data_IF_443084333110
#
_entry.id   IF_443084333110
#
_cell.length_a   1.000
_cell.length_b   1.000
_cell.length_c   1.000
_cell.angle_alpha   90.00
_cell.angle_beta   90.00
_cell.angle_gamma   90.00
#
_symmetry.space_group_name_H-M   'P 1'
#
loop_
_entity.id
_entity.type
_entity.pdbx_description
1 polymer ?
#
# COMPACT_ATOMS: atom_id res chain seq x y z
N UNK A 1 -7.64 19.42 13.09
CA UNK A 1 -6.95 18.64 11.57
C UNK A 1 -5.61 17.96 12.34
N UNK A 2 -6.08 16.88 11.22
CA UNK A 2 -5.17 15.36 11.73
C UNK A 2 -4.43 15.10 10.61
N UNK A 3 -3.00 15.19 11.11
CA UNK A 3 -1.84 14.98 9.61
C UNK A 3 -2.07 13.34 9.15
N UNK A 4 -1.87 13.95 7.94
CA UNK A 4 -2.64 12.45 7.15
C UNK A 4 -1.79 11.50 7.19
N UNK A 5 -0.06 11.88 8.09
CA UNK A 5 0.98 10.86 8.36
C UNK A 5 0.65 10.13 9.66
N UNK A 6 -0.96 11.04 10.56
CA UNK A 6 -1.46 9.88 11.52
C UNK A 6 -2.47 9.02 11.49
N UNK A 7 -3.37 9.30 9.82
CA UNK A 7 -4.04 8.19 9.76
C UNK A 7 -3.59 6.97 8.89
N UNK A 8 -2.20 6.83 8.49
CA UNK A 8 -1.97 5.41 7.76
C UNK A 8 -1.38 4.76 8.74
N UNK A 9 -1.40 4.45 10.26
CA UNK A 9 -1.27 3.61 11.10
C UNK A 9 -2.33 3.55 12.82
N UNK A 10 -3.24 4.33 12.41
CA UNK A 10 -3.65 4.19 14.15
C UNK A 10 -4.70 3.48 13.81
N UNK A 11 -5.72 3.07 13.06
CA UNK A 11 -7.01 2.94 12.99
C UNK A 11 -7.03 1.11 12.52
N UNK A 12 -6.28 0.22 12.32
CA UNK A 12 -5.96 -0.87 12.15
C UNK A 12 -6.12 -1.43 13.66
N UNK A 13 -7.19 -2.29 14.11
CA UNK A 13 -7.35 -2.66 14.94
C UNK A 13 -6.15 -4.13 14.74
N UNK A 14 -5.11 -4.23 15.47
CA UNK A 14 -4.69 -5.33 15.54
C UNK A 14 -5.19 -6.29 15.72
N UNK A 15 -6.15 -6.91 14.29
CA UNK A 15 -6.41 -8.32 14.55
C UNK A 15 -5.96 -8.99 14.72
N UNK A 16 -5.46 -10.19 15.52
CA UNK A 16 -5.19 -11.10 15.74
C UNK A 16 -4.64 -11.79 14.41
N UNK A 17 -3.10 -11.39 14.33
CA UNK A 17 -2.06 -11.99 13.24
C UNK A 17 -1.60 -13.69 13.58
N UNK A 18 -2.34 -14.48 13.20
CA UNK A 18 -2.09 -15.71 13.26
C UNK A 18 -0.62 -15.87 12.41
N UNK A 19 0.46 -16.49 12.76
CA UNK A 19 1.14 -17.04 11.91
C UNK A 19 1.04 -18.35 11.24
N UNK A 20 1.00 -18.47 10.24
CA UNK A 20 0.85 -19.78 9.25
C UNK A 20 1.96 -20.37 9.38
N UNK A 21 1.75 -21.67 10.10
CA UNK A 21 3.04 -23.08 10.72
C UNK A 21 2.39 -24.96 10.47
N UNK A 22 3.30 -25.21 10.62
CA UNK A 22 2.95 -26.34 10.62
C UNK A 22 2.85 -26.76 11.67
N UNK A 23 2.65 -27.85 13.09
CA UNK A 23 1.71 -28.71 12.30
C UNK A 23 0.26 -28.23 11.94
N UNK A 24 -0.16 -27.09 12.92
CA UNK A 24 -0.98 -26.82 12.93
C UNK A 24 -2.44 -26.03 12.13
N UNK A 25 -1.97 -25.67 11.29
CA UNK A 25 -2.74 -24.69 9.94
C UNK A 25 -2.93 -25.97 8.94
N UNK A 26 -2.73 -27.23 9.32
CA UNK A 26 -2.78 -28.23 8.09
C UNK A 26 -3.77 -28.66 7.63
N UNK A 27 -5.18 -28.50 8.49
CA UNK A 27 -6.40 -28.44 8.01
C UNK A 27 -6.98 -27.08 7.85
N UNK A 28 -6.47 -26.10 8.08
CA UNK A 28 -7.05 -24.92 7.45
C UNK A 28 -6.73 -24.31 6.03
N UNK A 29 -8.04 -23.81 5.66
CA UNK A 29 -8.17 -22.46 4.60
C UNK A 29 -8.59 -21.18 4.85
N UNK A 30 -8.47 -20.72 3.72
CA UNK A 30 -8.83 -19.60 3.89
C UNK A 30 -10.17 -18.63 3.70
N UNK A 31 -10.88 -18.06 4.07
CA UNK A 31 -11.99 -17.46 4.21
C UNK A 31 -11.91 -16.05 2.75
N UNK A 32 -12.03 -16.13 2.05
CA UNK A 32 -11.75 -15.28 0.74
C UNK A 32 -13.44 -14.78 0.79
N UNK A 33 -14.52 -14.37 1.38
CA UNK A 33 -15.54 -13.40 1.66
C UNK A 33 -15.22 -12.65 2.54
N UNK A 34 -14.26 -12.24 2.86
CA UNK A 34 -13.96 -11.43 3.93
C UNK A 34 -13.43 -10.37 3.20
N UNK A 35 -14.02 -9.17 3.65
CA UNK A 35 -13.38 -7.68 2.87
C UNK A 35 -12.43 -7.00 3.68
N UNK A 36 -11.35 -6.24 3.76
CA UNK A 36 -10.64 -4.87 4.29
C UNK A 36 -11.67 -4.47 5.32
N UNK A 37 -10.96 -4.07 6.63
CA UNK A 37 -12.20 -3.53 7.27
C UNK A 37 -11.91 -2.52 6.98
N UNK A 38 -12.67 -1.72 7.57
CA UNK A 38 -13.05 0.04 7.67
C UNK A 38 -12.58 0.69 6.23
N UNK A 39 -12.62 -0.01 5.15
CA UNK A 39 -12.36 0.15 3.95
C UNK A 39 -13.01 1.64 3.32
N UNK A 40 -14.19 2.05 3.71
CA UNK A 40 -15.25 2.91 4.04
C UNK A 40 -14.36 4.12 4.12
N UNK A 41 -13.50 4.22 5.19
CA UNK A 41 -12.68 5.26 5.94
C UNK A 41 -11.28 5.81 5.66
N UNK A 42 -11.14 4.38 5.21
CA UNK A 42 -9.48 4.51 4.20
C UNK A 42 -9.20 5.23 3.51
N UNK A 43 -8.80 6.72 3.77
CA UNK A 43 -8.45 7.56 2.72
C UNK A 43 -7.15 7.31 2.28
N UNK A 44 -6.32 7.12 2.49
CA UNK A 44 -4.90 6.42 2.13
C UNK A 44 -4.61 5.28 1.65
N UNK A 45 -3.54 4.60 1.10
CA UNK A 45 -2.92 3.43 1.07
C UNK A 45 -1.46 3.69 0.56
N UNK A 46 -0.50 2.57 1.23
CA UNK A 46 0.82 3.32 0.54
C UNK A 46 0.72 2.67 -0.63
N UNK A 47 1.80 2.76 -1.57
CA UNK A 47 2.08 1.99 -3.25
C UNK A 47 3.52 1.53 -3.51
N UNK A 48 3.82 0.54 -3.79
CA UNK A 48 5.02 0.19 -4.57
C UNK A 48 5.62 0.97 -5.16
N UNK A 49 6.80 0.87 -5.68
CA UNK A 49 7.23 1.53 -6.86
C UNK A 49 7.12 1.51 -7.91
N UNK A 50 6.48 -0.19 -8.42
CA UNK A 50 5.82 -0.01 -9.51
C UNK A 50 4.35 0.42 -10.26
N UNK A 51 3.84 0.14 -8.92
CA UNK A 51 1.93 0.65 -9.04
C UNK A 51 2.15 1.79 -9.41
N UNK A 52 3.14 2.86 -8.82
CA UNK A 52 3.11 4.52 -9.35
C UNK A 52 2.35 4.41 -11.14
N UNK A 53 2.82 3.85 -11.85
CA UNK A 53 3.09 3.74 -12.95
C UNK A 53 1.45 3.23 -13.56
N UNK A 54 0.78 2.28 -12.58
CA UNK A 54 -0.46 2.11 -12.67
C UNK A 54 -1.17 2.79 -11.84
N UNK A 55 -1.16 3.37 -10.96
CA UNK A 55 -1.87 3.98 -10.00
C UNK A 55 -2.38 4.99 -10.07
N UNK A 56 -1.17 6.02 -11.04
CA UNK A 56 -1.23 7.72 -11.70
C UNK A 56 -2.31 8.06 -12.28
N UNK A 57 -3.38 7.19 -12.92
CA UNK A 57 -4.48 7.09 -13.81
C UNK A 57 -5.33 6.83 -12.90
N UNK A 58 -5.57 6.66 -12.04
CA UNK A 58 -6.75 6.87 -11.09
C UNK A 58 -6.74 7.31 -9.70
N UNK A 59 -5.77 7.42 -9.25
CA UNK A 59 -4.77 8.21 -8.04
C UNK A 59 -4.64 9.55 -7.90
N UNK A 60 -4.98 10.34 -7.40
CA UNK A 60 -3.48 11.36 -6.61
C UNK A 60 -2.61 10.31 -6.08
N UNK A 61 -1.17 10.69 -6.38
CA UNK A 61 -0.29 10.32 -5.33
C UNK A 61 0.83 10.91 -4.76
N UNK A 62 1.09 11.06 -3.50
CA UNK A 62 1.49 11.66 -2.68
C UNK A 62 2.62 11.06 -1.85
N UNK A 63 3.56 11.82 -1.38
CA UNK A 63 4.31 11.81 -0.77
C UNK A 63 4.32 12.00 1.10
N UNK A 64 4.38 10.83 1.78
CA UNK A 64 4.29 11.28 3.29
C UNK A 64 5.64 10.58 3.54
N UNK A 65 5.78 10.62 5.31
CA UNK A 65 6.11 10.12 5.85
C UNK A 65 5.28 9.11 6.79
N UNK A 66 5.69 7.93 7.15
CA UNK A 66 5.51 6.83 8.53
C UNK A 66 6.00 7.84 9.80
N UNK A 67 5.51 7.51 11.01
CA UNK A 67 6.21 7.52 12.40
C UNK A 67 7.00 7.50 12.35
N UNK A 68 8.10 6.31 11.91
CA UNK A 68 9.36 6.56 12.01
C UNK A 68 10.31 7.07 10.89
N UNK A 69 9.49 7.75 10.50
CA UNK A 69 10.35 8.30 9.67
C UNK A 69 10.69 8.34 8.31
N UNK A 70 10.43 7.36 7.36
CA UNK A 70 10.30 6.26 6.14
C UNK A 70 9.62 7.40 5.59
N UNK A 71 10.18 7.79 4.47
CA UNK A 71 9.38 7.84 2.93
C UNK A 71 8.41 7.03 2.53
N UNK A 72 7.11 6.98 2.24
CA UNK A 72 6.00 6.73 1.31
C UNK A 72 5.44 7.05 0.21
N UNK A 73 5.34 6.49 -1.09
CA UNK A 73 4.28 6.91 -1.65
C UNK A 73 3.11 6.55 -1.69
N UNK A 74 1.77 7.49 -1.48
CA UNK A 74 0.91 7.01 -0.97
C UNK A 74 -0.27 7.55 -2.06
N UNK A 75 -1.46 6.20 -2.85
CA UNK A 75 -2.59 6.51 -3.06
C UNK A 75 -3.54 7.47 -2.54
N UNK A 76 -4.11 8.73 -2.57
CA UNK A 76 -4.49 9.07 -2.10
C UNK A 76 -6.52 8.35 -2.42
N UNK A 77 -7.26 8.05 -1.33
CA UNK A 77 -8.32 7.20 -1.43
C UNK A 77 -9.37 8.15 -1.21
N UNK A 78 -9.13 9.12 -1.01
CA UNK A 78 -10.88 10.39 0.07
C UNK A 78 -9.92 11.38 0.94
N UNK A 79 -10.77 11.56 1.54
CA UNK A 79 -10.80 12.75 2.83
C UNK A 79 -11.71 12.73 3.92
N UNK A 80 -11.63 12.80 4.75
CA UNK A 80 -12.59 12.90 6.40
C UNK A 80 -13.33 11.73 6.48
N UNK A 81 -12.37 10.59 6.37
CA UNK A 81 -12.85 9.60 6.96
C UNK A 81 -13.95 8.83 5.62
N UNK A 82 -13.67 9.34 4.44
CA UNK A 82 -14.56 8.54 3.30
C UNK A 82 -13.92 8.72 1.83
N UNK A 83 -13.84 6.92 1.64
CA UNK A 83 -13.09 6.44 0.62
C UNK A 83 -14.16 6.68 -0.40
N UNK A 84 -13.91 7.68 -1.14
CA UNK A 84 -14.53 7.91 -2.04
C UNK A 84 -14.63 6.74 -3.69
N UNK A 85 -13.72 6.18 -3.63
CA UNK A 85 -13.68 5.31 -4.97
C UNK A 85 -14.47 3.57 -4.68
N UNK A 86 -15.63 3.66 -3.96
CA UNK A 86 -15.83 2.88 -3.29
C UNK A 86 -17.70 2.85 -3.97
N UNK A 87 -18.40 1.72 -4.60
CA UNK A 87 -19.40 1.86 -5.43
C UNK A 87 -20.33 1.47 -3.85
N UNK A 88 -21.57 1.40 -4.41
CA UNK A 88 -22.77 1.42 -3.47
C UNK A 88 -22.64 0.00 -2.40
N UNK A 89 -22.27 -0.46 -3.04
CA UNK A 89 -21.81 -2.31 -2.29
C UNK A 89 -20.52 -2.21 -1.60
N UNK A 90 -20.19 -0.90 -1.42
CA UNK A 90 -18.49 -0.51 -0.54
C UNK A 90 -17.53 -1.70 -1.05
N UNK A 91 -17.65 -1.82 -2.42
CA UNK A 91 -16.52 -2.56 -3.21
C UNK A 91 -15.51 -1.07 -3.60
N UNK A 92 -14.53 -1.24 -4.56
CA UNK A 92 -14.06 -0.84 -5.42
C UNK A 92 -14.82 -0.63 -6.70
N UNK A 93 -14.57 0.84 -7.38
CA UNK A 93 -15.18 0.71 -8.39
C UNK A 93 -14.98 0.05 -9.76
N UNK A 94 -14.95 -0.48 -10.22
CA UNK A 94 -15.05 -1.21 -11.51
C UNK A 94 -14.01 -0.60 -12.20
N UNK A 95 -12.88 -1.53 -12.99
CA UNK A 95 -11.77 -0.14 -13.84
C UNK A 95 -10.94 0.70 -13.07
N UNK A 96 -11.00 0.41 -11.74
CA UNK A 96 -10.14 1.59 -10.89
C UNK A 96 -9.01 0.05 -10.34
N UNK A 97 -7.76 0.44 -10.80
CA UNK A 97 -6.23 0.00 -9.99
C UNK A 97 -6.46 -0.34 -8.36
N UNK A 98 -6.42 -1.61 -8.29
CA UNK A 98 -6.48 -2.32 -6.87
C UNK A 98 -5.32 -2.09 -6.25
N UNK A 99 -4.63 -1.39 -5.14
CA UNK A 99 -3.50 -1.52 -4.92
C UNK A 99 -3.22 -2.72 -4.14
N UNK A 100 -1.74 -3.23 -4.25
CA UNK A 100 -1.23 -4.42 -3.55
C UNK A 100 -1.14 -4.55 -2.51
N UNK A 101 -1.19 -3.53 -1.62
CA UNK A 101 -1.88 -2.84 0.21
C UNK A 101 -2.97 -3.63 0.02
N UNK A 102 -4.24 -3.52 -0.42
CA UNK A 102 -5.30 -3.90 -0.46
C UNK A 102 -5.70 -5.44 -0.80
N UNK A 103 -4.54 -5.88 -1.95
CA UNK A 103 -4.95 -7.40 -2.33
C UNK A 103 -4.26 -8.18 -2.06
N UNK A 104 -3.35 -7.96 -0.79
CA UNK A 104 -2.62 -8.66 0.10
C UNK A 104 -3.56 -9.32 1.45
N UNK A 105 -4.73 -8.44 0.99
CA UNK A 105 -5.61 -9.05 2.60
C UNK A 105 -6.74 -10.63 2.19
N UNK A 106 -6.44 -11.30 3.27
CA UNK A 106 -6.20 -10.88 5.10
C UNK A 106 -4.79 -11.60 5.37
N UNK A 107 -3.95 -10.98 4.39
CA UNK A 107 -2.43 -11.79 4.86
C UNK A 107 -1.70 -10.63 4.96
N UNK A 108 -0.88 -10.88 5.66
CA UNK A 108 0.46 -9.86 6.08
C UNK A 108 1.96 -11.05 6.17
N UNK A 109 2.92 -9.81 6.12
CA UNK A 109 4.62 -10.30 6.61
C UNK A 109 4.30 -10.17 8.20
N UNK A 110 5.04 -11.32 8.69
CA UNK A 110 5.51 -10.94 9.96
C UNK A 110 7.10 -11.29 10.09
N UNK A 111 7.48 -10.69 10.69
CA UNK A 111 9.85 -10.82 10.99
C UNK A 111 9.39 -12.02 11.90
N UNK A 112 10.43 -12.88 11.29
CA UNK A 112 10.91 -13.91 12.11
C UNK A 112 12.44 -13.66 12.68
N UNK A 113 12.28 -12.88 13.90
CA UNK A 113 13.67 -12.35 14.69
C UNK A 113 14.68 -13.52 14.83
N UNK A 114 13.87 -14.73 15.11
CA UNK A 114 14.89 -16.05 15.17
C UNK A 114 15.48 -16.75 14.20
N UNK A 115 15.30 -16.87 13.02
CA UNK A 115 15.73 -17.28 11.67
C UNK A 115 16.29 -16.46 10.87
N UNK A 116 15.96 -15.56 10.74
CA UNK A 116 16.04 -14.15 9.91
C UNK A 116 14.78 -14.63 8.45
N UNK A 117 14.07 -13.43 8.03
CA UNK A 117 13.47 -13.44 7.25
C UNK A 117 11.75 -12.87 7.31
N UNK A 118 11.29 -13.52 6.44
CA UNK A 118 9.23 -13.48 7.00
C UNK A 118 8.98 -14.82 7.28
N UNK A 119 8.37 -14.56 7.65
CA UNK A 119 6.53 -15.64 7.94
C UNK A 119 5.67 -15.22 7.58
N UNK A 120 4.72 -16.10 6.78
CA UNK A 120 3.15 -15.56 6.55
C UNK A 120 2.51 -15.50 7.63
N UNK A 121 1.90 -14.15 8.21
CA UNK A 121 0.73 -14.36 8.47
C UNK A 121 -0.55 -14.12 8.12
N UNK A 122 -2.18 -14.57 8.95
CA UNK A 122 -3.20 -14.58 8.32
C UNK A 122 -4.03 -13.89 9.64
N UNK A 123 -5.19 -12.61 9.14
CA UNK A 123 -6.11 -12.22 10.28
C UNK A 123 -6.68 -13.84 10.76
N UNK A 124 -7.07 -13.99 11.95
CA UNK A 124 -7.32 -15.25 12.67
C UNK A 124 -8.76 -15.20 11.77
N UNK A 125 -9.46 -14.41 11.79
CA UNK A 125 -11.26 -14.60 11.46
C UNK A 125 -11.28 -14.83 10.28
N UNK A 126 -9.84 -14.92 9.34
CA UNK A 126 -10.01 -15.33 8.06
C UNK A 126 -9.44 -16.80 7.85
N UNK A 127 -9.05 -17.44 8.84
CA UNK A 127 -9.25 -18.71 9.06
C UNK A 127 -10.20 -19.74 9.17
N UNK A 128 -10.29 -20.71 8.26
CA UNK A 128 -11.70 -21.96 8.38
C UNK A 128 -11.20 -23.03 8.74
N UNK A 129 -11.84 -24.18 8.93
CA UNK A 129 -11.84 -25.47 8.90
C UNK A 129 -11.48 -25.85 7.43
N UNK A 130 -10.60 -26.68 6.99
CA UNK A 130 -10.70 -26.78 5.83
C UNK A 130 -11.73 -28.32 5.31
N UNK A 131 -12.11 -27.71 4.31
CA UNK A 131 -13.68 -29.03 3.65
C UNK A 131 -13.64 -29.07 2.15
N UNK A 132 -14.52 -30.12 1.84
CA UNK A 132 -14.20 -30.39 0.26
C UNK A 132 -15.05 -28.91 -0.77
N UNK A 133 -15.28 -27.68 -0.28
CA UNK A 133 -16.11 -26.49 -0.93
C UNK A 133 -14.78 -25.78 -0.51
N UNK A 134 -13.51 -25.70 0.04
CA UNK A 134 -13.05 -24.67 0.04
C UNK A 134 -11.40 -25.32 -0.38
N UNK A 135 -11.37 -26.47 -0.79
CA UNK A 135 -9.94 -26.89 -0.88
C UNK A 135 -8.84 -26.16 -1.47
N UNK A 136 -9.57 -25.48 -2.84
CA UNK A 136 -8.93 -24.48 -3.50
C UNK A 136 -8.22 -23.40 -2.53
N UNK A 137 -8.76 -23.39 -1.62
CA UNK A 137 -7.80 -22.49 -0.36
C UNK A 137 -7.46 -22.73 0.81
N UNK A 138 -7.08 -24.12 0.27
CA UNK A 138 -5.79 -24.86 1.86
C UNK A 138 -5.02 -24.18 1.84
N UNK A 139 -4.43 -24.19 3.30
CA UNK A 139 -3.21 -23.23 3.46
C UNK A 139 -1.70 -24.54 3.26
N UNK A 140 -1.95 -25.75 3.15
CA UNK A 140 -1.32 -26.29 2.91
C UNK A 140 -1.83 -27.63 1.45
N UNK A 141 -0.72 -29.00 1.34
CA UNK A 141 -1.47 -29.80 0.54
C UNK A 141 -0.97 -31.34 1.16
N UNK A 142 -2.12 -32.25 0.61
CA UNK A 142 -2.23 -33.42 1.60
C UNK A 142 -0.77 -34.07 2.12
N UNK A 143 0.32 -33.39 0.97
CA UNK A 143 1.64 -33.79 1.62
C UNK A 143 2.24 -32.87 3.02
N UNK A 144 1.41 -32.25 3.33
CA UNK A 144 2.21 -31.03 4.40
C UNK A 144 3.14 -30.01 4.00
N UNK A 145 3.24 -30.05 2.68
CA UNK A 145 3.84 -28.87 2.22
C UNK A 145 3.08 -27.66 1.97
N UNK A 146 3.89 -26.73 1.91
CA UNK A 146 2.56 -25.20 1.58
C UNK A 146 1.80 -25.37 0.49
N UNK A 147 0.66 -24.93 0.48
CA UNK A 147 0.08 -25.25 -0.63
C UNK A 147 0.45 -23.67 -1.77
N UNK A 148 0.13 -23.88 -2.98
CA UNK A 148 0.29 -22.74 -4.38
C UNK A 148 -0.13 -21.42 -3.59
N UNK A 149 -1.06 -21.48 -3.19
CA UNK A 149 -1.67 -20.06 -2.68
C UNK A 149 -1.03 -19.36 -1.62
N UNK A 150 -0.52 -20.46 -0.81
CA UNK A 150 0.77 -20.10 0.42
C UNK A 150 2.26 -19.35 -0.21
N UNK A 151 2.09 -20.46 -0.89
CA UNK A 151 4.05 -19.66 -1.18
C UNK A 151 3.60 -18.21 -2.63
N UNK A 152 3.14 -18.49 -3.10
CA UNK A 152 2.27 -17.18 -4.26
C UNK A 152 2.40 -16.10 -3.19
N UNK A 153 1.40 -15.96 -1.99
CA UNK A 153 1.10 -15.14 -0.94
C UNK A 153 2.27 -14.42 -0.47
N UNK A 154 3.06 -15.57 0.02
CA UNK A 154 4.28 -15.29 0.31
C UNK A 154 5.27 -14.68 -0.60
N UNK A 155 5.40 -15.09 -1.73
CA UNK A 155 6.65 -13.99 -2.88
C UNK A 155 5.83 -13.10 -3.06
N UNK A 156 4.32 -12.90 -3.20
CA UNK A 156 4.07 -11.33 -3.46
C UNK A 156 4.00 -10.85 -2.49
N UNK A 157 4.06 -10.86 -0.78
CA UNK A 157 4.22 -9.93 0.13
C UNK A 157 5.62 -9.62 0.24
N UNK A 158 6.20 -10.52 -0.02
CA UNK A 158 8.00 -10.47 -0.16
C UNK A 158 8.23 -9.40 -1.15
N UNK A 159 7.59 -9.69 -2.35
CA UNK A 159 8.02 -8.75 -3.38
C UNK A 159 7.20 -7.17 -3.08
N UNK A 160 6.06 -6.96 -2.29
CA UNK A 160 5.96 -5.89 -2.33
C UNK A 160 6.54 -5.24 -1.29
N UNK A 161 6.69 -5.76 -0.20
CA UNK A 161 7.85 -5.19 0.59
C UNK A 161 8.90 -4.91 0.02
N UNK A 162 9.59 -5.31 -0.93
CA UNK A 162 10.88 -4.79 -1.46
C UNK A 162 10.50 -3.83 -2.52
N UNK A 163 9.13 -3.72 -2.55
CA UNK A 163 9.05 -2.04 -3.72
C UNK A 163 8.60 -1.27 -2.65
N UNK A 164 7.82 -1.50 -1.79
CA UNK A 164 7.66 0.01 -0.57
C UNK A 164 9.39 0.37 -0.09
N UNK A 165 10.19 -0.34 0.15
CA UNK A 165 11.89 -0.06 0.43
C UNK A 165 12.60 0.79 -0.72
N UNK A 166 11.62 -0.06 -1.89
CA UNK A 166 12.77 0.71 -3.31
C UNK A 166 12.40 1.91 -3.46
N UNK A 167 10.67 2.53 -3.26
CA UNK A 167 10.15 3.37 -3.40
C UNK A 167 10.55 4.58 -2.22
N UNK A 168 10.57 4.19 -0.90
CA UNK A 168 11.15 4.66 -0.10
C UNK A 168 12.31 5.33 -0.07
N UNK A 169 13.45 4.49 -0.75
CA UNK A 169 14.65 4.78 -1.34
C UNK A 169 14.63 5.99 -2.20
N UNK A 170 14.23 6.35 -3.41
CA UNK A 170 14.23 6.60 -4.32
C UNK A 170 13.10 7.67 -4.07
N UNK A 171 12.03 8.41 -2.96
CA UNK A 171 11.55 9.69 -2.35
C UNK A 171 12.97 10.18 -1.80
N UNK A 172 13.37 9.67 -1.00
CA UNK A 172 14.68 10.14 0.11
C UNK A 172 15.91 10.67 -0.80
N UNK A 173 15.87 9.81 -2.03
CA UNK A 173 16.97 10.70 -3.38
C UNK A 173 16.70 11.92 -3.53
N UNK A 174 15.01 12.08 -3.98
CA UNK A 174 14.48 13.16 -4.05
C UNK A 174 14.28 14.46 -3.12
N UNK A 175 14.82 14.09 -1.91
CA UNK A 175 14.74 15.00 -0.90
C UNK A 175 16.36 15.65 -1.31
N UNK A 176 17.21 14.83 -1.08
CA UNK A 176 18.63 14.89 -1.25
C UNK A 176 18.65 16.00 -2.15
N UNK A 177 17.94 15.70 -3.59
CA UNK A 177 17.97 16.95 -4.11
C UNK A 177 17.13 17.74 -4.29
N UNK A 178 16.34 17.99 -2.68
CA UNK A 178 15.18 19.08 -2.95
C UNK A 178 14.70 19.48 -3.77
N UNK A 179 13.98 18.41 -4.42
CA UNK A 179 13.07 18.15 -4.72
C UNK A 179 11.74 18.34 -4.70
N UNK A 180 11.58 17.49 -3.40
CA UNK A 180 10.08 17.87 -2.51
C UNK A 180 9.82 19.38 -1.87
N UNK A 181 8.42 19.64 -1.82
CA UNK A 181 7.77 20.71 -1.68
C UNK A 181 6.71 20.04 -0.86
N UNK A 182 6.58 20.79 0.51
CA UNK A 182 5.41 20.20 1.14
C UNK A 182 4.00 21.43 0.83
N UNK A 183 3.22 20.53 0.68
CA UNK A 183 1.81 21.49 0.24
C UNK A 183 0.26 20.76 0.72
N UNK A 184 -0.27 21.86 0.51
CA UNK A 184 -1.50 21.35 1.32
C UNK A 184 -2.71 21.46 0.12
N UNK A 185 -3.90 20.88 0.20
CA UNK A 185 -4.92 20.62 -0.51
C UNK A 185 -6.12 21.23 0.22
N UNK A 186 -6.84 21.78 -0.62
CA UNK A 186 -8.32 22.46 0.12
C UNK A 186 -9.34 21.52 -1.09
N UNK A 187 -10.10 20.53 -0.45
CA UNK A 187 -11.18 19.79 -1.25
C UNK A 187 -12.74 20.40 -1.22
N UNK A 188 -13.10 21.16 -2.00
CA UNK A 188 -15.04 21.57 -1.23
C UNK A 188 -15.95 19.90 -2.10
N UNK A 189 -16.39 19.49 -1.38
CA UNK A 189 -17.19 18.25 -1.33
C UNK A 189 -18.41 18.96 -1.82
N UNK A 190 -19.37 18.33 -2.26
CA UNK A 190 -20.74 17.98 -3.20
C UNK A 190 -21.57 18.79 -2.31
N UNK A 191 -21.84 19.19 -0.97
CA UNK A 191 -22.49 20.13 -0.59
C UNK A 191 -21.83 21.30 -0.10
N UNK A 192 -20.60 22.05 -0.56
CA UNK A 192 -20.47 23.01 -1.06
C UNK A 192 -19.19 23.04 0.97
N UNK A 193 -18.83 22.41 1.22
CA UNK A 193 -17.81 22.51 2.72
C UNK A 193 -16.43 22.35 1.86
N UNK A 194 -15.39 23.00 2.88
CA UNK A 194 -13.95 23.22 2.23
C UNK A 194 -13.51 21.73 3.49
N UNK A 195 -12.28 21.13 2.81
CA UNK A 195 -11.66 20.15 3.58
C UNK A 195 -10.26 20.41 3.34
N UNK A 196 -9.66 20.39 4.09
CA UNK A 196 -8.00 20.48 3.72
C UNK A 196 -7.35 19.44 4.60
N UNK A 197 -6.62 19.10 3.56
CA UNK A 197 -5.47 17.43 3.37
C UNK A 197 -3.98 18.55 3.62
N UNK A 198 -3.34 17.92 4.41
CA UNK A 198 -2.34 18.74 4.85
C UNK A 198 -1.40 17.55 5.13
N UNK A 199 0.14 17.79 5.09
CA UNK A 199 1.41 16.82 5.93
C UNK A 199 1.94 15.85 4.52
N UNK A 200 1.97 16.38 3.54
CA UNK A 200 2.00 15.79 2.34
C UNK A 200 3.24 16.51 1.52
N UNK A 201 3.88 15.59 0.48
CA UNK A 201 4.85 16.36 0.06
C UNK A 201 4.89 16.17 -1.77
N UNK A 202 4.86 16.91 -2.59
CA UNK A 202 4.99 16.52 -3.98
C UNK A 202 6.27 17.07 -4.61
N UNK A 203 6.75 16.76 -5.73
CA UNK A 203 7.99 16.90 -6.70
C UNK A 203 7.42 18.46 -7.01
N UNK A 204 8.54 19.51 -6.38
CA UNK A 204 8.83 20.09 -7.12
C UNK A 204 9.45 20.71 -8.39
N UNK A 205 8.22 20.90 -9.67
CA UNK A 205 8.18 20.99 -10.88
C UNK A 205 9.29 22.56 -11.24
N UNK A 206 9.03 23.87 -10.77
CA UNK A 206 10.14 24.89 -10.63
C UNK A 206 11.33 24.43 -10.37
N UNK A 207 11.79 24.13 -8.82
CA UNK A 207 13.13 23.23 -9.07
C UNK A 207 13.89 22.03 -9.96
N UNK A 208 12.86 21.12 -10.46
CA UNK A 208 13.39 20.30 -11.34
C UNK A 208 13.25 20.75 -12.55
N UNK A 209 13.15 22.03 -12.73
CA UNK A 209 13.09 22.58 -14.35
C UNK A 209 14.74 23.56 -14.36
N UNK A 210 14.68 24.21 -13.05
CA UNK A 210 16.04 24.63 -13.10
C UNK A 210 17.55 23.74 -13.00
N UNK A 211 17.27 22.54 -12.49
CA UNK A 211 18.69 21.55 -12.57
C UNK A 211 19.63 22.04 -13.25
N UNK A 212 20.88 21.76 -12.44
CA UNK A 212 22.04 22.10 -14.09
C UNK A 212 22.05 20.26 -14.60
N UNK A 213 22.47 20.41 -15.64
CA UNK A 213 21.97 19.20 -16.81
C UNK A 213 23.10 17.81 -15.95
N UNK A 214 24.03 18.15 -15.65
CA UNK A 214 24.23 17.01 -14.35
C UNK A 214 23.97 16.58 -13.61
N UNK A 215 22.88 17.16 -12.71
CA UNK A 215 22.01 16.38 -11.75
C UNK A 215 20.48 15.98 -12.75
N UNK A 216 20.51 16.86 -13.72
CA UNK A 216 19.32 15.77 -14.60
C UNK A 216 19.72 14.63 -15.18
N UNK A 217 20.98 14.83 -15.67
CA UNK A 217 22.12 13.25 -15.91
C UNK A 217 21.78 12.34 -14.84
N UNK A 218 22.01 12.69 -13.30
CA UNK A 218 22.01 11.72 -12.30
C UNK A 218 20.57 11.02 -12.16
N UNK A 219 19.89 11.75 -12.09
CA UNK A 219 18.31 11.84 -12.42
C UNK A 219 17.61 10.67 -12.87
N UNK A 220 18.10 11.08 -14.16
CA UNK A 220 17.68 9.74 -15.01
C UNK A 220 18.43 8.48 -15.45
N UNK A 221 19.84 8.72 -14.98
CA UNK A 221 20.45 6.97 -14.42
C UNK A 221 19.77 6.31 -13.19
N UNK A 222 19.29 7.39 -12.34
CA UNK A 222 18.89 6.35 -11.05
C UNK A 222 17.39 5.91 -11.40
N UNK A 223 16.79 6.26 -12.34
CA UNK A 223 15.69 6.19 -13.16
C UNK A 223 14.42 6.54 -12.29
N UNK A 224 14.30 7.89 -11.83
CA UNK A 224 13.78 8.84 -11.07
C UNK A 224 12.83 9.42 -12.00
N UNK A 225 13.07 9.40 -13.31
CA UNK A 225 12.04 10.29 -14.12
C UNK A 225 11.45 9.90 -14.26
N UNK A 226 10.52 8.58 -14.53
CA UNK A 226 9.50 8.24 -14.61
C UNK A 226 8.57 8.36 -13.66
N UNK A 227 9.32 7.84 -12.36
CA UNK A 227 8.65 8.01 -11.07
C UNK A 227 7.98 9.37 -11.05
N UNK A 228 8.73 10.22 -11.14
CA UNK A 228 8.11 11.57 -10.59
C UNK A 228 7.14 12.21 -12.03
N UNK A 229 7.36 12.01 -12.88
CA UNK A 229 6.77 11.89 -14.25
C UNK A 229 5.45 11.22 -13.81
N UNK A 230 4.89 10.21 -13.77
CA UNK A 230 3.45 9.26 -12.83
C UNK A 230 3.44 10.32 -11.55
N UNK A 231 4.03 10.58 -10.92
CA UNK A 231 3.49 11.34 -9.75
C UNK A 231 2.69 12.63 -10.31
N UNK A 232 3.53 13.70 -11.17
CA UNK A 232 3.02 14.64 -11.38
C UNK A 232 1.57 14.54 -12.19
N UNK A 233 1.90 13.52 -13.40
CA UNK A 233 0.89 13.42 -13.94
C UNK A 233 -1.08 12.91 -13.00
N UNK A 234 -0.29 12.30 -11.96
CA UNK A 234 -1.58 12.46 -10.76
C UNK A 234 -2.36 13.31 -10.55
N UNK A 235 -1.51 14.48 -10.15
CA UNK A 235 -2.06 15.48 -9.76
C UNK A 235 -3.08 15.96 -10.39
#
# INVERSE_FOLDING_TARGET
>A
MIPLTLLLLEEHPIMALHIINQPHDQTKAVNDTLRYPNLEKMISVPLGINEVYEACKDYPILFTKNQEGDWLAIALLGYNDKNVYLDENHQFKRGKYLPAFLRRYPFALAQNDAQGGFSLGIEEEALEELNASNQQRALFKDDKTPSDLTKNTLDFLVHFQGELHACSALIKELETWELLVEQSANIVDDEGKAHTINGFFTVNEEKLAHLSEKKKLDIYKKGATPFMTAHLISL
#
